data_IF_953054188905
#
_entry.id   IF_953054188905
#
_cell.length_a   1.000
_cell.length_b   1.000
_cell.length_c   1.000
_cell.angle_alpha   90.00
_cell.angle_beta   90.00
_cell.angle_gamma   90.00
#
_symmetry.space_group_name_H-M   'P 1'
#
loop_
_entity.id
_entity.type
_entity.pdbx_description
1 polymer ?
#
# COMPACT_ATOMS: atom_id res chain seq x y z
N UNK A 1 65.64 -31.25 -27.40
CA UNK A 1 66.51 -31.21 -25.46
C UNK A 1 66.46 -29.91 -25.59
N UNK A 2 65.63 -28.94 -24.82
CA UNK A 2 65.40 -29.06 -23.13
C UNK A 2 63.55 -29.43 -23.58
N UNK A 3 63.04 -29.86 -22.27
CA UNK A 3 61.37 -29.98 -21.66
C UNK A 3 61.05 -28.93 -20.97
N UNK A 4 59.81 -28.19 -21.63
CA UNK A 4 59.40 -26.95 -20.98
C UNK A 4 58.12 -27.62 -19.84
N UNK A 5 58.15 -27.60 -18.75
CA UNK A 5 57.24 -28.72 -17.84
C UNK A 5 55.95 -27.28 -17.34
N UNK A 6 54.90 -27.76 -17.60
CA UNK A 6 53.20 -27.15 -17.30
C UNK A 6 53.31 -26.55 -15.98
N UNK A 7 53.10 -25.49 -15.43
CA UNK A 7 51.96 -25.15 -14.04
C UNK A 7 50.78 -24.45 -14.73
N UNK A 8 49.48 -25.24 -15.04
CA UNK A 8 48.26 -24.68 -14.89
C UNK A 8 48.00 -24.02 -13.35
N UNK A 9 47.75 -23.39 -13.29
CA UNK A 9 46.89 -22.96 -12.22
C UNK A 9 45.64 -23.18 -11.88
N UNK A 10 44.78 -24.15 -11.50
CA UNK A 10 43.51 -24.03 -11.57
C UNK A 10 42.83 -23.71 -10.30
N UNK A 11 42.22 -22.45 -10.49
CA UNK A 11 41.81 -21.50 -9.90
C UNK A 11 40.38 -22.34 -9.51
N UNK A 12 39.93 -22.79 -8.18
CA UNK A 12 38.89 -23.14 -7.89
C UNK A 12 38.06 -22.28 -7.25
N UNK A 13 37.33 -21.41 -8.03
CA UNK A 13 36.48 -20.56 -7.52
C UNK A 13 35.47 -21.04 -6.77
N UNK A 14 35.52 -21.48 -5.50
CA UNK A 14 34.08 -21.69 -4.85
C UNK A 14 33.06 -20.50 -4.97
N UNK A 15 32.03 -20.69 -5.75
CA UNK A 15 31.12 -19.62 -6.40
C UNK A 15 29.72 -20.25 -5.16
N UNK A 16 29.85 -19.08 -4.06
CA UNK A 16 28.57 -19.44 -3.24
C UNK A 16 27.78 -19.23 -3.62
N UNK A 17 26.74 -19.80 -4.88
CA UNK A 17 25.48 -20.13 -5.40
C UNK A 17 24.27 -20.16 -3.93
N UNK A 18 24.51 -18.89 -3.35
CA UNK A 18 22.97 -18.99 -3.08
C UNK A 18 21.72 -18.69 -4.00
N UNK A 19 21.83 -20.22 -4.68
CA UNK A 19 20.61 -20.91 -5.76
C UNK A 19 19.61 -20.80 -4.74
N UNK A 20 18.55 -19.62 -4.62
CA UNK A 20 17.20 -19.80 -4.54
C UNK A 20 16.61 -21.16 -4.80
N UNK A 21 15.66 -21.78 -4.30
CA UNK A 21 15.22 -22.96 -4.82
C UNK A 21 14.10 -22.89 -5.71
N UNK A 22 14.83 -23.01 -7.00
CA UNK A 22 13.88 -22.76 -7.94
C UNK A 22 13.00 -24.27 -8.39
N UNK A 23 11.57 -23.48 -8.22
CA UNK A 23 10.46 -24.30 -8.99
C UNK A 23 10.10 -24.48 -9.87
N UNK A 24 9.14 -25.76 -10.62
CA UNK A 24 8.83 -25.76 -11.87
C UNK A 24 7.48 -25.42 -12.22
N UNK A 25 6.78 -24.90 -12.87
CA UNK A 25 4.93 -24.40 -13.13
C UNK A 25 4.91 -25.05 -14.74
N UNK A 26 4.59 -25.95 -14.80
CA UNK A 26 4.56 -27.00 -15.89
C UNK A 26 6.28 -27.70 -16.15
N UNK A 27 6.40 -26.77 -17.11
CA UNK A 27 8.10 -27.06 -17.65
C UNK A 27 8.78 -26.01 -17.96
N UNK A 28 8.26 -24.50 -17.19
CA UNK A 28 8.88 -23.09 -16.70
C UNK A 28 9.61 -23.66 -15.33
N UNK A 29 10.92 -23.41 -15.13
CA UNK A 29 11.18 -22.86 -13.71
C UNK A 29 10.96 -21.79 -13.12
N UNK A 30 10.89 -21.55 -12.06
CA UNK A 30 10.38 -20.18 -11.35
C UNK A 30 10.80 -19.71 -10.33
N UNK A 31 11.58 -18.68 -10.27
CA UNK A 31 11.89 -18.24 -8.69
C UNK A 31 10.32 -18.19 -7.67
N UNK A 32 9.77 -19.05 -6.84
CA UNK A 32 8.87 -18.53 -5.67
C UNK A 32 8.79 -17.37 -5.21
N UNK A 33 9.75 -16.75 -4.87
CA UNK A 33 9.85 -15.62 -4.08
C UNK A 33 9.77 -14.46 -5.13
N UNK A 34 9.03 -14.50 -6.26
CA UNK A 34 9.11 -13.63 -7.61
C UNK A 34 7.05 -13.57 -8.15
N UNK A 35 6.95 -15.52 -8.19
CA UNK A 35 6.00 -15.74 -8.62
C UNK A 35 5.98 -16.69 -8.34
N UNK A 36 3.74 -17.04 -8.26
CA UNK A 36 3.07 -18.14 -7.66
C UNK A 36 2.53 -18.75 -9.46
N UNK A 37 2.97 -20.41 -9.22
CA UNK A 37 2.61 -21.23 -10.31
C UNK A 37 0.49 -21.14 -9.99
N UNK A 38 -0.40 -21.00 -10.64
CA UNK A 38 -1.53 -21.73 -10.91
C UNK A 38 -1.69 -23.10 -11.43
N UNK A 39 -2.39 -24.11 -11.18
CA UNK A 39 -2.64 -25.24 -11.80
C UNK A 39 -1.65 -26.00 -12.30
N UNK A 40 -0.50 -25.30 -12.57
CA UNK A 40 0.91 -26.25 -12.87
C UNK A 40 1.00 -25.90 -14.32
N UNK A 41 0.62 -24.75 -14.64
CA UNK A 41 0.46 -24.35 -15.62
C UNK A 41 0.19 -23.05 -16.28
N UNK A 42 0.31 -21.82 -15.52
CA UNK A 42 0.04 -20.50 -15.54
C UNK A 42 0.93 -20.13 -14.46
N UNK A 43 1.93 -18.77 -15.30
CA UNK A 43 2.73 -18.07 -13.68
C UNK A 43 2.33 -16.73 -13.38
N UNK A 44 1.82 -16.28 -12.21
CA UNK A 44 1.78 -14.79 -12.22
C UNK A 44 2.51 -14.58 -10.89
N UNK A 45 2.64 -12.95 -11.69
CA UNK A 45 4.03 -12.40 -10.72
C UNK A 45 3.28 -12.34 -9.38
N UNK A 46 4.46 -11.55 -8.34
CA UNK A 46 3.74 -11.28 -6.90
C UNK A 46 4.64 -9.56 -6.68
N UNK A 47 3.25 -9.29 -6.43
CA UNK A 47 3.21 -7.78 -6.73
C UNK A 47 2.68 -7.08 -5.26
N UNK A 48 3.83 -6.06 -4.64
CA UNK A 48 3.66 -5.52 -3.81
C UNK A 48 3.56 -6.65 -2.08
N UNK A 49 3.71 -7.39 -2.41
CA UNK A 49 3.62 -8.94 -1.76
C UNK A 49 2.78 -10.03 -1.46
N UNK A 50 1.33 -9.34 -2.72
CA UNK A 50 0.44 -10.45 -3.15
C UNK A 50 1.27 -11.34 -4.21
N UNK A 51 0.07 -12.39 -4.02
CA UNK A 51 0.67 -13.50 -5.49
C UNK A 51 -0.21 -13.67 -6.13
N UNK A 52 -0.51 -12.29 -7.35
CA UNK A 52 -1.63 -12.17 -7.91
C UNK A 52 -2.30 -13.37 -8.24
N UNK A 53 -3.43 -13.50 -8.61
CA UNK A 53 -4.40 -14.64 -8.49
C UNK A 53 -4.86 -14.57 -10.36
N UNK A 54 -4.93 -16.02 -10.74
CA UNK A 54 -5.43 -16.30 -11.77
C UNK A 54 -7.10 -16.20 -12.34
N UNK A 55 -7.45 -15.67 -13.14
CA UNK A 55 -8.87 -15.67 -14.04
C UNK A 55 -8.33 -16.11 -15.62
N UNK A 56 -9.10 -17.06 -16.09
CA UNK A 56 -8.77 -17.16 -17.59
C UNK A 56 -7.52 -17.25 -18.22
N UNK A 57 -6.16 -16.82 -17.48
CA UNK A 57 -5.04 -16.92 -18.05
C UNK A 57 -4.69 -15.49 -17.83
N UNK A 58 -5.56 -14.82 -17.23
CA UNK A 58 -5.02 -13.37 -16.63
C UNK A 58 -4.60 -13.39 -15.09
N UNK A 59 -3.64 -12.50 -14.66
CA UNK A 59 -2.69 -12.59 -13.45
C UNK A 59 -4.01 -11.44 -13.25
N UNK A 60 -4.68 -10.77 -11.65
CA UNK A 60 -5.27 -10.24 -11.50
C UNK A 60 -4.75 -9.63 -10.07
N UNK A 61 -5.30 -8.60 -9.22
CA UNK A 61 -5.43 -8.18 -7.37
C UNK A 61 -6.75 -8.80 -7.28
N UNK A 62 -6.58 -9.52 -6.21
CA UNK A 62 -8.00 -9.42 -5.26
C UNK A 62 -8.44 -8.35 -4.51
N UNK A 63 -7.48 -7.45 -4.23
CA UNK A 63 -7.55 -6.16 -4.04
C UNK A 63 -9.14 -5.01 -4.88
N UNK A 64 -8.76 -5.55 -6.16
CA UNK A 64 -9.57 -4.96 -7.04
C UNK A 64 -10.59 -5.51 -7.47
N UNK A 65 -10.35 -7.37 -7.72
CA UNK A 65 -11.24 -8.15 -8.70
C UNK A 65 -11.42 -9.47 -8.24
N UNK A 66 -12.41 -10.13 -8.36
CA UNK A 66 -13.08 -11.55 -8.27
C UNK A 66 -13.08 -11.90 -9.71
N UNK A 67 -12.89 -13.69 -9.36
CA UNK A 67 -13.26 -14.37 -10.71
C UNK A 67 -14.25 -15.33 -10.16
N UNK A 68 -15.13 -15.29 -11.19
CA UNK A 68 -16.40 -16.12 -10.89
C UNK A 68 -16.74 -16.72 -12.40
N UNK A 69 -16.66 -17.99 -12.29
CA UNK A 69 -16.57 -18.61 -13.98
C UNK A 69 -15.37 -18.11 -15.03
N UNK A 70 -14.55 -18.41 -14.54
CA UNK A 70 -13.69 -17.51 -15.39
C UNK A 70 -13.73 -15.69 -16.29
N UNK A 71 -14.95 -15.69 -15.32
CA UNK A 71 -15.24 -13.84 -15.81
C UNK A 71 -14.55 -13.09 -14.63
N UNK A 72 -13.89 -12.12 -15.07
CA UNK A 72 -13.20 -11.02 -14.17
C UNK A 72 -13.93 -9.94 -14.00
N UNK A 73 -14.40 -9.78 -12.46
CA UNK A 73 -15.16 -8.44 -12.50
C UNK A 73 -14.75 -7.34 -11.42
N UNK A 74 -14.69 -6.16 -11.44
CA UNK A 74 -14.65 -5.22 -10.35
C UNK A 74 -15.17 -5.60 -9.33
N UNK A 75 -14.41 -5.54 -7.86
CA UNK A 75 -14.95 -5.56 -6.23
C UNK A 75 -16.43 -4.31 -6.67
N UNK A 76 -17.34 -4.77 -6.00
CA UNK A 76 -18.30 -3.26 -5.55
C UNK A 76 -17.92 -2.44 -4.76
N UNK A 77 -17.81 -1.08 -5.26
CA UNK A 77 -17.22 0.20 -4.22
C UNK A 77 -17.79 0.22 -2.48
N UNK A 78 -17.17 0.57 -2.22
CA UNK A 78 -17.04 0.91 -0.49
C UNK A 78 -18.57 1.87 -0.73
N UNK A 79 -19.83 1.64 0.60
CA UNK A 79 -20.08 2.57 0.42
C UNK A 79 -20.32 3.11 1.98
N UNK A 80 -19.55 2.50 3.03
CA UNK A 80 -19.54 2.85 4.45
C UNK A 80 -18.26 3.28 4.96
N UNK A 81 -17.94 3.96 5.99
CA UNK A 81 -16.43 4.33 6.68
C UNK A 81 -15.82 2.65 6.59
N UNK A 82 -14.67 3.48 6.48
CA UNK A 82 -13.09 2.26 6.77
C UNK A 82 -12.04 2.62 7.36
N UNK A 83 -11.86 1.90 7.62
CA UNK A 83 -10.07 1.81 8.27
C UNK A 83 -9.12 0.94 7.48
N UNK A 84 -8.22 1.25 7.17
CA UNK A 84 -6.99 0.84 6.41
C UNK A 84 -5.82 -0.78 7.06
N UNK A 85 -5.74 -1.26 6.32
CA UNK A 85 -4.22 -2.08 7.44
C UNK A 85 -3.28 -2.29 6.01
N UNK A 86 -2.05 -2.30 5.94
CA UNK A 86 -1.00 -2.77 5.50
C UNK A 86 -0.47 -4.04 4.66
N UNK A 87 -0.85 -4.65 3.82
CA UNK A 87 -0.50 -5.66 3.55
C UNK A 87 0.34 -6.16 2.11
N UNK A 88 1.65 -6.50 2.59
CA UNK A 88 2.66 -7.34 2.53
C UNK A 88 3.16 -7.90 3.64
N UNK A 89 3.24 -9.43 3.42
CA UNK A 89 3.23 -10.15 4.47
C UNK A 89 4.87 -10.59 5.04
N UNK A 90 5.80 -9.73 3.95
CA UNK A 90 7.22 -9.89 3.62
C UNK A 90 7.87 -8.70 4.68
N UNK A 91 6.89 -8.09 5.13
CA UNK A 91 7.39 -6.71 5.90
C UNK A 91 7.32 -6.51 7.08
N UNK A 92 7.19 -5.93 8.17
CA UNK A 92 7.34 -5.76 9.70
C UNK A 92 5.93 -5.04 9.69
N UNK A 93 5.63 -4.18 8.85
CA UNK A 93 4.38 -3.82 8.57
C UNK A 93 3.18 -4.35 8.28
N UNK A 94 3.38 -5.16 8.03
CA UNK A 94 2.01 -6.64 7.59
C UNK A 94 0.88 -6.86 8.83
N UNK A 95 -0.19 -6.05 8.20
CA UNK A 95 -1.59 -5.96 9.38
C UNK A 95 -1.15 -5.03 10.11
N UNK A 96 -0.56 -3.70 10.24
CA UNK A 96 -0.33 -2.65 10.48
C UNK A 96 -1.28 -1.47 10.34
N UNK A 97 -2.11 -0.62 11.02
CA UNK A 97 -3.20 0.00 10.64
C UNK A 97 -2.30 1.48 10.11
N UNK A 98 -3.01 2.26 8.72
CA UNK A 98 -3.07 3.11 8.63
C UNK A 98 -3.51 3.96 9.48
N UNK A 99 -2.48 5.37 10.08
CA UNK A 99 -3.25 6.48 10.83
C UNK A 99 -2.99 7.82 10.42
N UNK A 100 -3.54 8.56 10.68
CA UNK A 100 -3.12 10.48 10.45
C UNK A 100 -3.07 10.67 11.64
N UNK A 101 -1.94 11.20 11.23
CA UNK A 101 -0.61 11.85 11.94
C UNK A 101 -0.17 13.47 11.43
N UNK A 102 -0.21 14.99 11.73
CA UNK A 102 0.37 15.67 11.38
C UNK A 102 -0.04 16.07 9.91
N UNK A 103 -1.10 16.13 9.53
CA UNK A 103 -1.81 16.15 7.91
C UNK A 103 -1.25 15.33 6.85
N UNK A 104 -0.83 14.27 7.59
CA UNK A 104 -0.12 12.87 6.79
C UNK A 104 -0.77 11.45 7.02
N UNK A 105 -0.56 10.46 6.24
CA UNK A 105 -1.14 9.36 6.61
C UNK A 105 0.28 8.41 6.61
N UNK A 106 0.41 7.47 7.55
CA UNK A 106 1.49 6.60 7.76
C UNK A 106 1.02 5.29 8.17
N UNK A 107 2.07 4.47 8.32
CA UNK A 107 1.69 2.79 8.58
C UNK A 107 2.37 2.73 10.22
N UNK A 108 2.14 1.77 10.54
CA UNK A 108 1.77 1.60 11.88
C UNK A 108 2.45 3.24 13.05
N UNK A 109 2.03 3.79 12.78
CA UNK A 109 1.91 5.01 13.76
C UNK A 109 0.47 5.28 14.60
N UNK A 110 0.20 6.31 15.43
CA UNK A 110 -0.38 6.41 16.40
C UNK A 110 -1.46 7.82 15.42
N UNK A 111 -2.86 7.50 15.60
CA UNK A 111 -3.67 8.38 15.10
C UNK A 111 -3.74 9.56 16.18
N UNK A 112 -2.98 11.02 15.53
CA UNK A 112 -3.28 12.16 15.59
C UNK A 112 -4.70 12.63 15.78
N UNK A 113 -5.41 13.24 17.18
CA UNK A 113 -6.72 13.85 16.81
C UNK A 113 -7.16 14.59 17.95
N UNK A 114 -7.92 15.71 17.84
CA UNK A 114 -8.13 16.80 18.62
C UNK A 114 -9.90 16.68 18.99
N UNK A 115 -10.60 16.97 20.29
CA UNK A 115 -11.77 17.22 20.83
C UNK A 115 -11.96 18.08 21.42
N UNK A 116 -12.88 19.22 21.05
CA UNK A 116 -12.92 20.50 21.81
C UNK A 116 -13.61 20.04 23.05
N UNK A 117 -12.85 21.13 24.04
CA UNK A 117 -14.08 20.82 25.55
C UNK A 117 -15.52 20.83 25.55
N UNK A 118 -15.62 22.02 24.59
CA UNK A 118 -17.55 21.90 24.32
C UNK A 118 -17.41 20.82 23.71
N UNK A 119 -17.42 20.18 22.90
CA UNK A 119 -17.91 18.67 22.66
C UNK A 119 -17.78 17.71 23.34
N UNK A 120 -16.98 17.70 24.28
CA UNK A 120 -16.54 16.69 25.40
C UNK A 120 -17.26 15.60 25.05
N UNK A 121 -17.68 14.48 25.87
CA UNK A 121 -18.03 13.00 25.39
C UNK A 121 -19.22 13.01 24.40
N UNK A 122 -19.47 13.61 23.29
CA UNK A 122 -19.53 13.66 22.51
C UNK A 122 -18.59 13.53 21.42
N UNK A 123 -17.60 13.41 21.59
CA UNK A 123 -16.40 13.02 20.32
C UNK A 123 -16.49 11.74 20.37
N UNK A 124 -15.67 10.83 19.38
CA UNK A 124 -15.71 9.91 18.71
C UNK A 124 -14.64 9.52 19.55
N UNK A 125 -13.84 8.10 19.62
CA UNK A 125 -12.56 7.52 20.37
C UNK A 125 -11.57 8.49 19.83
N UNK A 126 -11.19 8.87 18.80
CA UNK A 126 -9.82 9.55 18.51
C UNK A 126 -8.60 8.67 18.06
N UNK A 127 -8.82 7.00 18.17
CA UNK A 127 -7.54 6.54 18.62
C UNK A 127 -7.48 5.97 16.68
N UNK A 128 -8.44 6.14 15.92
CA UNK A 128 -8.11 5.38 14.68
C UNK A 128 -8.47 6.38 13.75
N UNK A 129 -8.08 5.87 12.28
CA UNK A 129 -8.04 6.66 11.17
C UNK A 129 -9.24 6.01 10.49
N UNK A 130 -10.43 6.46 10.65
CA UNK A 130 -11.58 6.40 9.72
C UNK A 130 -11.48 7.04 8.62
N UNK A 131 -11.81 6.63 7.42
CA UNK A 131 -11.72 7.16 6.38
C UNK A 131 -13.33 7.19 5.37
N UNK A 132 -13.72 7.89 4.61
CA UNK A 132 -14.68 8.03 3.61
C UNK A 132 -14.31 7.76 2.28
N UNK A 133 -15.23 7.22 1.21
CA UNK A 133 -14.54 7.24 -0.22
C UNK A 133 -15.90 7.49 -1.21
N UNK A 134 -15.69 8.73 -2.13
CA UNK A 134 -17.10 8.71 -3.02
C UNK A 134 -16.91 9.60 -3.80
N UNK A 135 -17.26 8.82 -5.29
CA UNK A 135 -16.65 9.16 -6.36
C UNK A 135 -15.56 9.43 -6.86
N UNK A 136 -14.95 8.31 -6.23
CA UNK A 136 -13.09 8.30 -7.00
C UNK A 136 -12.57 9.15 -5.81
N UNK A 137 -13.51 10.23 -5.05
CA UNK A 137 -12.35 10.98 -4.06
C UNK A 137 -12.67 10.35 -2.34
N UNK A 138 -11.65 10.82 -1.63
CA UNK A 138 -11.46 10.31 -0.13
C UNK A 138 -11.69 11.32 0.78
N UNK A 139 -12.18 11.42 1.59
CA UNK A 139 -12.22 12.01 2.90
C UNK A 139 -12.23 11.51 4.41
N UNK A 140 -11.46 12.26 5.30
CA UNK A 140 -11.40 11.77 6.37
C UNK A 140 -12.90 11.77 7.44
N UNK A 141 -13.26 10.47 7.81
CA UNK A 141 -14.39 10.49 8.12
C UNK A 141 -14.15 11.13 9.56
N UNK A 142 -14.74 12.49 10.08
CA UNK A 142 -14.83 13.64 11.22
C UNK A 142 -16.31 14.00 11.57
N UNK A 143 -16.49 14.84 12.40
CA UNK A 143 -17.22 15.53 12.70
C UNK A 143 -17.31 17.21 12.52
N UNK A 144 -16.05 17.75 12.29
CA UNK A 144 -15.63 18.89 12.65
C UNK A 144 -16.13 19.62 11.40
N UNK A 145 -16.87 20.86 11.45
CA UNK A 145 -17.69 21.06 10.24
C UNK A 145 -16.38 21.84 9.74
N UNK A 146 -17.32 21.70 8.06
CA UNK A 146 -16.64 21.88 7.26
C UNK A 146 -15.13 20.51 6.53
N UNK A 147 -15.00 19.34 7.39
CA UNK A 147 -14.93 18.19 7.37
C UNK A 147 -13.26 18.30 7.17
N UNK A 148 -12.18 16.99 6.47
CA UNK A 148 -11.30 17.05 5.94
C UNK A 148 -10.81 16.43 4.77
N UNK A 149 -10.52 16.91 4.23
CA UNK A 149 -10.45 15.97 3.00
C UNK A 149 -8.73 15.43 2.31
N UNK A 150 -8.47 14.28 1.84
CA UNK A 150 -7.56 13.23 1.70
C UNK A 150 -7.13 14.08 0.22
N UNK A 151 -5.83 13.76 0.20
CA UNK A 151 -5.10 13.92 -1.16
C UNK A 151 -3.75 13.61 -1.39
N UNK A 152 -2.82 13.21 -3.00
CA UNK A 152 -2.00 13.24 -2.92
C UNK A 152 -0.99 13.95 -2.92
N UNK A 153 -0.39 14.19 -2.85
CA UNK A 153 0.44 15.83 -2.92
C UNK A 153 1.08 16.10 -4.26
N UNK A 154 1.99 16.77 -4.36
CA UNK A 154 3.12 17.23 -5.46
C UNK A 154 4.35 15.86 -5.73
N UNK A 155 4.37 15.38 -4.38
CA UNK A 155 5.68 14.76 -4.51
C UNK A 155 4.75 13.45 -4.53
N UNK A 156 3.89 12.72 -4.06
CA UNK A 156 2.81 11.34 -4.41
C UNK A 156 2.64 10.98 -2.70
N UNK A 157 2.59 11.68 -1.35
CA UNK A 157 2.21 11.45 -0.14
C UNK A 157 0.94 11.75 -0.07
N UNK A 158 0.68 10.54 0.65
CA UNK A 158 -1.12 10.66 0.84
C UNK A 158 -1.19 11.73 2.53
N UNK A 159 -1.70 12.67 2.04
CA UNK A 159 -1.78 14.10 3.15
C UNK A 159 -3.65 13.83 3.39
N UNK A 160 -3.94 14.78 4.36
CA UNK A 160 -5.42 15.50 4.28
C UNK A 160 -5.26 17.16 4.72
N UNK A 161 -6.38 17.24 4.46
CA UNK A 161 -6.28 19.28 4.81
C UNK A 161 -6.30 19.43 6.17
N UNK A 162 -5.88 20.56 6.96
CA UNK A 162 -6.30 21.02 8.40
C UNK A 162 -7.47 21.12 8.42
N UNK A 163 -7.68 20.91 9.90
CA UNK A 163 -9.51 21.32 10.53
C UNK A 163 -9.64 22.55 10.19
N UNK A 164 -11.23 23.01 9.61
CA UNK A 164 -11.28 24.16 9.04
C UNK A 164 -10.43 25.28 8.30
N UNK A 165 -9.83 24.12 7.09
CA UNK A 165 -8.98 25.21 6.47
C UNK A 165 -9.21 24.22 4.99
N UNK A 166 -9.67 24.73 3.55
CA UNK A 166 -10.03 24.23 2.88
C UNK A 166 -8.29 23.93 1.73
N UNK A 167 -7.49 24.47 1.93
CA UNK A 167 -5.91 24.51 1.36
C UNK A 167 -5.56 23.34 0.97
N UNK A 168 -5.33 22.87 0.35
CA UNK A 168 -4.34 22.00 -0.60
C UNK A 168 -3.48 22.34 -1.65
N UNK A 169 -2.21 22.00 -1.28
CA UNK A 169 -0.84 22.82 -2.06
C UNK A 169 -1.37 22.66 -3.75
N UNK A 170 -1.07 23.06 -4.55
CA UNK A 170 -1.14 23.16 -5.89
C UNK A 170 -0.40 22.15 -6.49
N UNK A 171 -1.18 21.43 -7.56
CA UNK A 171 -0.64 20.29 -8.33
C UNK A 171 -0.68 18.83 -7.17
N UNK A 172 -1.59 19.06 -6.04
CA UNK A 172 -2.24 18.04 -5.39
C UNK A 172 -3.16 17.54 -6.21
N UNK A 173 -2.93 16.37 -6.28
CA UNK A 173 -4.97 15.03 -6.90
C UNK A 173 -5.36 15.18 -5.72
N UNK A 174 -6.80 15.33 -6.05
CA UNK A 174 -8.02 14.73 -5.34
C UNK A 174 -8.57 13.46 -5.51
N UNK A 175 -8.94 13.07 -6.67
CA UNK A 175 -9.53 11.86 -7.55
C UNK A 175 -8.87 10.72 -7.52
N UNK A 176 -9.43 9.57 -8.46
CA UNK A 176 -8.75 8.42 -8.96
C UNK A 176 -7.96 7.87 -8.02
N UNK A 177 -9.41 7.73 -6.88
CA UNK A 177 -9.17 6.88 -5.83
C UNK A 177 -9.73 5.76 -5.46
N UNK A 178 -9.40 4.00 -6.29
CA UNK A 178 -10.26 3.37 -5.34
C UNK A 178 -10.58 2.41 -3.74
N UNK A 179 -12.06 2.45 -4.12
CA UNK A 179 -11.95 1.54 -2.59
C UNK A 179 -13.29 0.85 -2.81
N UNK A 180 -12.73 -0.63 -2.67
CA UNK A 180 -13.47 -2.37 -3.24
C UNK A 180 -13.81 -2.14 -1.72
N UNK A 181 -15.29 -2.89 -1.82
CA UNK A 181 -15.59 -4.09 -0.30
C UNK A 181 -15.45 -5.52 -0.62
N UNK A 182 -14.29 -5.85 0.30
CA UNK A 182 -13.89 -7.04 0.57
C UNK A 182 -12.68 -6.97 -0.25
N UNK A 183 -12.39 -6.59 -0.84
CA UNK A 183 -10.61 -5.46 -1.35
C UNK A 183 -9.70 -4.67 -0.50
N UNK A 184 -9.28 -3.87 -1.53
CA UNK A 184 -8.31 -2.62 -1.07
C UNK A 184 -8.64 -1.36 -1.76
N UNK A 185 -7.99 -0.16 -0.73
CA UNK A 185 -7.79 1.02 -1.29
C UNK A 185 -6.79 1.38 -2.26
N UNK A 186 -6.97 1.35 -3.31
CA UNK A 186 -5.89 2.04 -4.49
C UNK A 186 -5.76 2.72 -5.11
N UNK A 187 -4.63 3.13 -5.56
CA UNK A 187 -3.86 4.23 -6.62
C UNK A 187 -4.77 4.50 -8.03
N UNK A 188 -5.68 4.79 -8.63
CA UNK A 188 -5.51 4.60 -10.10
C UNK A 188 -5.13 5.84 -11.02
N UNK A 189 -4.15 6.82 -10.19
CA UNK A 189 -3.79 7.45 -10.80
C UNK A 189 -2.26 7.74 -10.80
N UNK A 190 -1.83 8.33 -12.61
CA UNK A 190 -0.12 8.35 -12.70
C UNK A 190 -0.10 6.88 -13.32
N UNK A 191 -0.68 6.32 -13.86
CA UNK A 191 -0.61 4.62 -14.00
C UNK A 191 -0.09 4.23 -12.89
N UNK A 192 -0.45 4.06 -11.76
CA UNK A 192 0.15 3.52 -10.46
C UNK A 192 0.61 2.51 -10.58
N UNK A 193 1.58 2.38 -9.66
CA UNK A 193 2.47 1.08 -9.63
C UNK A 193 1.57 0.92 -7.87
N UNK A 194 0.89 1.07 -7.83
CA UNK A 194 0.18 0.84 -6.05
C UNK A 194 0.80 2.10 -5.05
N UNK A 195 0.31 1.63 -3.64
CA UNK A 195 1.29 1.95 -2.96
C UNK A 195 2.20 1.70 -2.32
N UNK A 196 3.38 2.55 -1.39
CA UNK A 196 4.22 1.92 -1.13
C UNK A 196 4.66 2.89 0.69
N UNK A 197 5.10 1.83 1.47
CA UNK A 197 5.52 2.58 2.65
C UNK A 197 7.50 3.15 2.85
N UNK A 198 7.23 4.38 3.04
CA UNK A 198 8.86 4.53 3.29
C UNK A 198 9.07 4.58 4.63
N UNK A 199 10.06 3.65 4.82
CA UNK A 199 10.70 3.34 6.39
C UNK A 199 10.94 4.88 7.10
N UNK A 200 10.99 4.46 8.46
CA UNK A 200 10.89 6.05 9.07
C UNK A 200 12.56 6.48 8.77
N UNK A 201 12.60 7.83 8.63
CA UNK A 201 14.49 8.04 8.47
C UNK A 201 14.50 8.38 10.31
N UNK A 202 15.72 7.75 10.17
CA UNK A 202 16.79 8.04 12.12
C UNK A 202 16.91 9.17 12.36
N UNK A 203 17.33 10.23 11.18
CA UNK A 203 17.39 11.98 11.27
C UNK A 203 15.91 12.57 11.40
N UNK A 204 15.74 12.82 12.40
CA UNK A 204 14.56 14.05 12.17
C UNK A 204 13.19 13.99 13.81
N UNK A 205 13.43 12.79 14.62
CA UNK A 205 12.34 12.68 15.45
C UNK A 205 10.82 12.61 15.38
N UNK A 206 10.80 11.90 13.70
CA UNK A 206 9.87 11.26 13.26
C UNK A 206 9.80 9.96 13.81
N UNK A 207 8.76 9.43 14.83
CA UNK A 207 8.79 7.89 15.52
C UNK A 207 8.85 7.36 14.42
N UNK A 208 8.09 5.74 14.84
CA UNK A 208 8.60 4.54 13.94
C UNK A 208 7.54 3.94 12.83
N UNK A 209 6.94 5.35 12.54
CA UNK A 209 5.88 4.77 11.69
C UNK A 209 6.71 5.20 9.91
N UNK A 210 5.60 4.25 9.81
CA UNK A 210 6.28 4.57 7.85
C UNK A 210 5.48 5.12 6.66
N UNK A 211 5.93 6.58 6.30
CA UNK A 211 5.43 6.85 5.45
C UNK A 211 4.73 6.80 4.28
N UNK A 212 3.27 6.88 4.05
CA UNK A 212 2.54 6.45 3.05
C UNK A 212 2.67 6.97 1.76
N UNK A 213 3.45 6.57 0.25
CA UNK A 213 3.11 6.87 -0.71
C UNK A 213 2.90 6.45 -1.98
N UNK A 214 2.33 6.93 -3.23
CA UNK A 214 1.98 6.72 -4.08
C UNK A 214 3.48 6.51 -5.02
N UNK A 215 3.57 4.96 -5.61
CA UNK A 215 4.45 5.06 -6.87
C UNK A 215 4.12 5.09 -8.52
N UNK A 216 4.96 5.73 -9.12
CA UNK A 216 4.55 5.76 -10.30
C UNK A 216 5.64 5.86 -11.16
N UNK A 217 5.89 5.83 -12.46
CA UNK A 217 7.27 5.23 -13.19
C UNK A 217 7.68 6.61 -13.61
N UNK A 218 7.50 7.74 -12.78
CA UNK A 218 8.22 9.06 -12.88
C UNK A 218 8.65 9.31 -11.43
N UNK A 219 8.34 8.52 -10.27
CA UNK A 219 9.20 9.10 -9.27
C UNK A 219 9.72 7.38 -8.42
N UNK A 220 10.20 6.56 -9.22
CA UNK A 220 10.51 5.30 -8.73
C UNK A 220 12.00 5.48 -8.42
N UNK A 221 12.98 6.31 -8.32
CA UNK A 221 14.26 6.79 -8.15
C UNK A 221 14.51 7.08 -6.10
N UNK A 222 13.16 8.20 -6.59
CA UNK A 222 12.55 8.88 -4.75
C UNK A 222 11.89 7.54 -3.60
N UNK A 223 11.81 7.11 -4.52
CA UNK A 223 10.70 6.02 -3.50
C UNK A 223 11.87 4.69 -3.42
N UNK A 224 12.69 4.61 -4.31
CA UNK A 224 13.73 3.26 -4.40
C UNK A 224 13.84 2.66 -3.38
N UNK A 225 13.68 3.53 -1.92
CA UNK A 225 13.80 2.67 -0.56
C UNK A 225 12.45 2.79 0.24
N UNK A 226 11.21 2.12 -0.38
CA UNK A 226 9.90 2.28 -0.24
C UNK A 226 9.82 1.05 -0.41
N UNK A 227 9.23 0.18 0.01
CA UNK A 227 8.43 -1.01 0.34
C UNK A 227 7.02 -0.70 0.02
N UNK A 228 6.47 -1.29 -1.46
CA UNK A 228 5.58 -1.58 -2.26
C UNK A 228 4.21 -2.49 -1.47
N UNK A 229 3.24 -1.67 -1.07
CA UNK A 229 2.54 -2.53 0.16
C UNK A 229 0.70 -2.70 -0.56
N UNK A 230 0.09 -3.44 -0.50
CA UNK A 230 -1.51 -3.65 -0.39
C UNK A 230 -2.11 -2.82 0.31
N UNK A 231 -3.12 -2.01 0.71
CA UNK A 231 -4.08 -1.18 1.12
C UNK A 231 -5.27 -2.22 2.19
N UNK A 232 -5.48 -2.97 3.06
CA UNK A 232 -7.02 -3.78 2.72
C UNK A 232 -7.77 -2.62 3.87
N UNK A 233 -8.97 -3.06 3.18
CA UNK A 233 -10.30 -2.36 4.03
C UNK A 233 -10.66 -2.87 4.88
N UNK A 234 -10.94 -2.29 5.95
CA UNK A 234 -11.87 -3.10 7.02
C UNK A 234 -13.56 -2.21 7.47
N UNK A 235 -14.09 -2.66 6.67
CA UNK A 235 -15.58 -1.99 6.86
C UNK A 235 -16.18 -1.82 8.05
N UNK A 236 -16.59 -0.65 8.34
CA UNK A 236 -17.33 -0.11 9.66
C UNK A 236 -18.74 0.10 9.03
N UNK A 237 -19.56 0.06 10.24
CA UNK A 237 -21.04 0.69 10.27
C UNK A 237 -20.92 1.89 9.65
N UNK A 238 -22.19 2.22 8.54
CA UNK A 238 -22.53 3.86 8.03
C UNK A 238 -22.52 4.48 9.43
N UNK A 239 -22.20 5.91 9.10
CA UNK A 239 -22.16 7.07 10.14
C UNK A 239 -20.96 6.86 11.48
N UNK A 240 -20.08 6.04 10.97
CA UNK A 240 -19.10 5.88 12.08
C UNK A 240 -18.37 7.09 11.53
N UNK A 241 -17.72 8.02 12.73
CA UNK A 241 -16.67 8.65 12.85
C UNK A 241 -15.51 8.25 14.08
N UNK A 242 -14.61 8.62 13.35
CA UNK A 242 -13.13 8.32 13.81
C UNK A 242 -12.18 9.36 14.54
N UNK A 243 -12.29 10.59 14.54
CA UNK A 243 -12.41 11.96 15.17
C UNK A 243 -13.46 13.13 15.17
N UNK A 244 -13.63 13.50 16.21
CA UNK A 244 -13.75 15.54 16.13
C UNK A 244 -13.11 16.04 14.62
N UNK A 245 -11.68 15.66 15.06
CA UNK A 245 -10.85 16.15 14.09
C UNK A 245 -9.43 15.40 14.40
N UNK A 246 -9.22 15.16 13.15
CA UNK A 246 -7.74 15.00 12.91
C UNK A 246 -6.45 15.45 13.00
N UNK A 247 -5.04 15.73 13.19
CA UNK A 247 -4.43 16.56 13.67
C UNK A 247 -3.35 16.45 12.92
#
# INVERSE_FOLDING_TARGET
MPRFSLLTAAFLGLANNVLGDTETCGQAPYDPAQYVCWDNQFLCPIAAGEPLSNCAGACYSKFMYSCTENVLTLLPPVESPFTLTADNPNLPIHGKPVTAAGQHWVVAGETGSYCPEQVGDACPPGNETVIISRNGGVAMSVMVPGGQGAYLDPYWNMGYTQAHSAYIPPGSITTGFGAYEGGGFVNLNGNGWGWAACPPRASGGGGPAWNLVARNETNTERYNQCSPINLKINSLPSGTYGAWQYT
#
